data_IF_679455797354
#
_entry.id   IF_679455797354
#
_cell.length_a   1.000
_cell.length_b   1.000
_cell.length_c   1.000
_cell.angle_alpha   90.00
_cell.angle_beta   90.00
_cell.angle_gamma   90.00
#
_symmetry.space_group_name_H-M   'P 1'
#
loop_
_entity.id
_entity.type
_entity.pdbx_description
1 polymer ?
#
# COMPACT_ATOMS: atom_id res chain seq x y z
N UNK A 1 -3.54 6.03 -11.95
CA UNK A 1 -4.14 5.28 -12.18
C UNK A 1 -5.91 6.07 -12.80
N UNK A 2 -6.51 5.69 -13.30
CA UNK A 2 -7.69 5.86 -14.29
C UNK A 2 -9.07 5.62 -13.07
N UNK A 3 -9.69 7.17 -12.91
CA UNK A 3 -11.16 6.99 -12.15
C UNK A 3 -12.14 7.83 -12.89
N UNK A 4 -13.22 6.69 -13.40
CA UNK A 4 -14.12 7.67 -14.61
C UNK A 4 -13.58 8.09 -15.67
N UNK A 5 -11.98 7.24 -16.51
CA UNK A 5 -11.73 7.79 -17.60
C UNK A 5 -10.03 9.23 -17.07
N UNK A 6 -10.57 9.87 -16.28
CA UNK A 6 -9.90 10.53 -15.29
C UNK A 6 -8.11 9.78 -14.51
N UNK A 7 -7.01 10.14 -15.01
CA UNK A 7 -5.56 10.10 -14.09
C UNK A 7 -6.06 10.52 -12.90
N UNK A 8 -5.40 10.07 -11.99
CA UNK A 8 -5.44 10.24 -10.64
C UNK A 8 -4.07 9.83 -9.97
N UNK A 9 -2.97 10.55 -9.05
CA UNK A 9 -2.63 9.76 -8.04
C UNK A 9 -3.45 9.88 -6.64
N UNK A 10 -3.16 9.01 -5.93
CA UNK A 10 -3.64 8.91 -4.50
C UNK A 10 -3.47 10.04 -3.25
N UNK A 11 -2.49 10.79 -3.75
CA UNK A 11 -1.49 12.17 -3.08
C UNK A 11 -1.05 12.74 -4.08
N UNK A 12 -1.95 13.84 -3.92
CA UNK A 12 -0.84 15.30 -5.20
C UNK A 12 -0.85 16.73 -4.09
N UNK A 13 -0.20 17.58 -4.65
CA UNK A 13 0.11 18.84 -3.62
C UNK A 13 -1.02 19.95 -4.56
N UNK A 14 -1.40 20.38 -4.27
CA UNK A 14 -2.42 21.59 -4.51
C UNK A 14 -1.92 23.28 -4.35
N UNK A 15 -1.84 23.58 -5.39
CA UNK A 15 -1.68 24.97 -5.26
C UNK A 15 -2.97 26.06 -4.54
N UNK A 16 -2.07 26.97 -3.54
CA UNK A 16 -3.86 27.32 -2.93
C UNK A 16 -4.25 28.21 -4.18
N UNK A 17 -5.40 27.76 -4.70
CA UNK A 17 -6.23 28.11 -5.94
C UNK A 17 -6.92 29.85 -5.28
N UNK A 18 -6.83 30.14 -6.65
CA UNK A 18 -7.48 31.89 -5.86
C UNK A 18 -9.14 31.60 -5.82
N UNK A 19 -9.46 31.59 -4.61
CA UNK A 19 -10.72 31.73 -4.06
C UNK A 19 -10.82 33.74 -4.03
N UNK A 20 -11.79 34.21 -5.12
CA UNK A 20 -12.07 35.06 -4.99
C UNK A 20 -11.40 36.04 -4.49
N UNK A 21 -10.81 36.73 -5.21
CA UNK A 21 -10.36 38.05 -5.47
C UNK A 21 -9.20 38.38 -4.10
N UNK A 22 -8.87 38.08 -3.12
CA UNK A 22 -7.66 38.61 -1.84
C UNK A 22 -6.76 37.79 -2.65
N UNK A 23 -5.47 38.11 -2.15
CA UNK A 23 -4.23 37.11 -2.27
C UNK A 23 -4.33 36.93 -0.76
N UNK A 24 -4.94 35.79 -0.53
CA UNK A 24 -3.86 35.16 0.43
C UNK A 24 -2.58 34.25 0.07
N UNK A 25 -1.85 34.57 0.93
CA UNK A 25 -0.19 34.11 1.14
C UNK A 25 -0.23 32.66 0.59
N UNK A 26 0.15 32.03 -0.74
CA UNK A 26 -0.85 30.53 -1.54
C UNK A 26 0.43 29.84 -0.68
N UNK A 27 -0.46 29.66 0.53
CA UNK A 27 0.32 28.52 1.46
C UNK A 27 -0.37 27.06 0.38
N UNK A 28 0.98 26.09 -0.49
CA UNK A 28 0.72 24.99 -1.04
C UNK A 28 0.11 23.83 0.63
N UNK A 29 -0.94 23.62 -0.30
CA UNK A 29 -2.08 21.93 0.48
C UNK A 29 -1.49 20.81 -0.18
N UNK A 30 -2.03 19.56 0.24
CA UNK A 30 -1.91 18.20 0.06
C UNK A 30 -3.45 17.93 -0.16
N UNK A 31 -4.02 17.35 -1.35
CA UNK A 31 -5.05 16.52 -1.65
C UNK A 31 -4.56 14.91 -1.43
N UNK A 32 -5.97 14.53 -0.97
CA UNK A 32 -5.72 13.08 -0.77
C UNK A 32 -6.94 12.32 -1.08
N UNK A 33 -7.33 10.94 -2.10
CA UNK A 33 -8.56 10.12 -1.81
C UNK A 33 -8.82 9.71 -0.24
N UNK A 34 -9.91 10.00 0.08
CA UNK A 34 -10.48 9.43 1.45
C UNK A 34 -11.09 8.24 1.26
N UNK A 35 -10.10 7.09 1.08
CA UNK A 35 -10.14 5.79 1.19
C UNK A 35 -11.15 4.90 2.00
N UNK A 36 -11.60 5.75 2.95
CA UNK A 36 -12.63 5.37 4.13
C UNK A 36 -14.10 5.38 3.39
N UNK A 37 -14.32 6.39 2.18
CA UNK A 37 -15.61 6.98 1.69
C UNK A 37 -15.80 5.39 0.46
N UNK A 38 -14.39 4.84 0.35
CA UNK A 38 -14.63 3.30 -0.89
C UNK A 38 -15.16 2.18 -0.62
N UNK A 39 -15.96 1.49 -1.57
CA UNK A 39 -16.44 1.61 -2.65
C UNK A 39 -17.37 2.39 -2.42
N UNK A 40 -18.04 3.05 -1.85
CA UNK A 40 -19.53 3.54 -2.24
C UNK A 40 -19.58 5.19 -2.35
N UNK A 41 -18.21 5.42 -2.16
CA UNK A 41 -18.33 6.98 -2.68
C UNK A 41 -17.02 7.50 -3.24
N UNK A 42 -15.99 8.10 -4.17
CA UNK A 42 -15.01 8.46 -4.66
C UNK A 42 -14.78 10.15 -4.24
N UNK A 43 -14.02 10.43 -3.07
CA UNK A 43 -14.29 11.79 -2.45
C UNK A 43 -12.68 12.07 -2.43
N UNK A 44 -12.18 13.32 -2.25
CA UNK A 44 -10.99 13.46 -2.34
C UNK A 44 -10.86 14.58 -0.81
N UNK A 45 -10.05 14.48 -0.32
CA UNK A 45 -9.73 15.41 0.50
C UNK A 45 -8.89 16.62 0.66
N UNK A 46 -8.63 17.41 1.30
CA UNK A 46 -7.71 18.42 1.31
C UNK A 46 -7.18 18.79 2.81
N UNK A 47 -5.55 18.95 2.51
CA UNK A 47 -5.22 18.52 4.07
C UNK A 47 -3.83 19.45 3.85
N UNK A 48 -4.17 20.69 5.13
CA UNK A 48 -3.24 22.13 5.15
C UNK A 48 -2.62 22.28 6.18
N UNK A 49 -2.30 20.84 7.02
CA UNK A 49 -1.85 21.22 8.28
C UNK A 49 -1.25 19.56 8.68
N UNK A 50 -0.01 19.86 9.61
CA UNK A 50 0.42 17.80 9.95
C UNK A 50 -0.64 17.35 10.58
N UNK A 51 -1.26 17.92 11.88
CA UNK A 51 -2.26 17.31 12.07
C UNK A 51 -3.40 16.59 11.41
N UNK A 52 -3.96 17.64 10.67
CA UNK A 52 -4.64 16.86 9.75
C UNK A 52 -4.10 15.69 8.89
N UNK A 53 -2.83 15.57 8.73
CA UNK A 53 -1.70 14.46 7.86
C UNK A 53 -1.69 13.46 8.84
N UNK A 54 -1.51 13.71 9.93
CA UNK A 54 -1.49 12.41 11.05
C UNK A 54 -2.76 12.15 11.40
N UNK A 55 -4.12 12.89 11.51
CA UNK A 55 -4.91 12.52 11.33
C UNK A 55 -5.80 11.36 10.13
N UNK A 56 -5.30 11.96 9.15
CA UNK A 56 -5.85 10.94 7.44
C UNK A 56 -4.77 9.65 8.17
N UNK A 57 -3.63 9.51 8.33
CA UNK A 57 -3.00 8.27 8.18
C UNK A 57 -3.38 7.88 9.52
N UNK A 58 -3.92 8.05 10.46
CA UNK A 58 -4.49 7.65 11.93
C UNK A 58 -6.08 6.69 11.61
N UNK A 59 -6.40 7.50 10.98
CA UNK A 59 -8.27 7.00 10.26
C UNK A 59 -7.80 6.10 9.15
N UNK A 60 -6.79 5.92 8.28
CA UNK A 60 -6.56 5.68 6.93
C UNK A 60 -7.23 5.94 6.13
N UNK A 61 -8.03 7.50 6.13
CA UNK A 61 -8.46 7.83 4.59
C UNK A 61 -7.01 7.67 4.04
N UNK A 62 -5.37 7.85 4.07
CA UNK A 62 -4.38 7.15 3.68
C UNK A 62 -4.02 5.71 4.36
N UNK A 63 -3.59 4.84 3.50
CA UNK A 63 -3.23 3.56 4.01
C UNK A 63 -2.21 3.02 2.95
N UNK A 64 -1.42 1.83 3.55
CA UNK A 64 -0.39 0.89 2.44
C UNK A 64 0.94 1.88 3.12
N UNK A 65 2.12 0.44 3.27
CA UNK A 65 3.20 1.20 3.61
C UNK A 65 4.01 2.31 2.42
N UNK A 66 3.47 2.49 1.23
CA UNK A 66 4.59 3.23 -0.07
C UNK A 66 3.95 4.53 0.78
N UNK A 67 2.21 4.57 0.82
CA UNK A 67 1.34 5.63 0.56
C UNK A 67 1.71 6.77 2.06
N UNK A 68 2.03 5.92 3.10
CA UNK A 68 2.10 6.54 4.79
C UNK A 68 3.47 7.23 4.18
N UNK A 69 4.21 6.45 3.28
CA UNK A 69 5.57 7.47 3.44
C UNK A 69 5.56 8.45 2.25
N UNK A 70 4.86 8.53 1.42
CA UNK A 70 4.76 9.77 0.60
C UNK A 70 3.80 11.09 1.84
N UNK A 71 2.78 10.15 2.44
CA UNK A 71 1.70 11.50 3.15
C UNK A 71 2.75 11.69 4.04
N UNK A 72 3.88 11.13 4.77
CA UNK A 72 4.80 11.30 5.77
C UNK A 72 5.32 12.67 5.30
N UNK A 73 6.28 12.46 4.14
CA UNK A 73 6.94 13.48 3.11
C UNK A 73 6.01 15.05 3.30
N UNK A 74 4.76 14.60 2.53
CA UNK A 74 3.85 16.25 2.41
C UNK A 74 3.90 16.11 3.80
N UNK A 75 3.51 15.36 4.72
CA UNK A 75 3.13 15.98 6.20
C UNK A 75 4.61 17.20 6.98
N UNK A 76 5.24 16.47 6.72
CA UNK A 76 6.70 17.54 6.83
C UNK A 76 7.01 18.52 6.05
N UNK A 77 6.55 18.85 4.97
CA UNK A 77 6.58 19.68 3.70
C UNK A 77 5.37 20.88 4.53
N UNK A 78 3.99 20.29 4.87
CA UNK A 78 3.32 21.15 5.39
C UNK A 78 3.62 21.79 6.86
N UNK A 79 4.78 21.58 7.75
CA UNK A 79 5.13 22.05 8.78
C UNK A 79 6.13 22.97 8.43
N UNK A 80 6.72 22.98 6.88
CA UNK A 80 7.30 24.27 6.72
C UNK A 80 6.69 25.38 6.22
N UNK A 81 5.81 24.97 5.85
CA UNK A 81 4.20 26.23 5.93
C UNK A 81 4.16 27.66 6.73
N UNK A 82 4.19 26.68 7.80
CA UNK A 82 4.13 27.32 9.39
C UNK A 82 5.58 27.75 9.93
N UNK A 83 6.14 26.85 10.28
CA UNK A 83 7.74 27.13 10.48
C UNK A 83 8.51 26.31 10.12
N UNK A 84 10.11 27.03 9.81
CA UNK A 84 10.92 25.92 8.94
C UNK A 84 12.09 25.97 10.10
N UNK A 85 11.78 26.05 11.65
CA UNK A 85 12.93 26.00 12.75
C UNK A 85 13.08 24.76 12.49
N UNK A 86 14.42 24.16 13.08
CA UNK A 86 14.98 22.77 13.69
C UNK A 86 13.72 22.46 14.67
N UNK A 87 13.46 22.95 15.39
CA UNK A 87 12.79 22.22 16.93
C UNK A 87 11.36 21.62 16.26
N UNK A 88 10.58 22.48 15.47
CA UNK A 88 9.09 22.46 14.45
C UNK A 88 9.86 21.58 13.67
N UNK A 89 10.48 21.23 13.14
CA UNK A 89 10.77 20.04 12.30
C UNK A 89 10.71 18.93 12.76
N UNK A 90 11.59 19.25 13.75
CA UNK A 90 12.43 17.75 15.11
C UNK A 90 10.16 17.27 15.55
N UNK A 91 9.16 18.19 16.09
CA UNK A 91 8.19 17.99 16.62
C UNK A 91 7.47 17.93 15.46
N UNK A 92 7.10 18.15 14.38
CA UNK A 92 6.17 17.08 13.20
C UNK A 92 6.72 16.14 13.09
N UNK A 93 8.12 15.79 13.01
CA UNK A 93 8.51 14.60 12.82
C UNK A 93 8.09 13.71 13.80
N UNK A 94 8.34 14.00 15.43
CA UNK A 94 7.49 12.83 16.07
C UNK A 94 6.14 12.61 16.25
N UNK A 95 5.58 13.83 15.28
CA UNK A 95 4.08 13.62 15.71
C UNK A 95 3.43 12.52 14.14
N UNK A 96 4.39 13.05 13.53
CA UNK A 96 3.93 11.44 11.98
C UNK A 96 4.53 10.37 12.56
N UNK A 97 5.55 10.54 12.73
CA UNK A 97 6.04 8.74 13.44
C UNK A 97 5.09 8.28 14.40
N UNK A 98 4.81 9.17 15.64
CA UNK A 98 3.63 8.42 16.60
C UNK A 98 2.76 8.15 15.49
N UNK A 99 2.07 8.74 14.30
CA UNK A 99 0.89 8.12 14.31
C UNK A 99 0.65 6.65 13.56
N UNK A 100 1.80 6.08 13.00
CA UNK A 100 2.07 4.85 13.05
C UNK A 100 3.24 4.28 13.36
N UNK A 101 3.70 3.99 14.57
CA UNK A 101 5.33 3.47 14.74
C UNK A 101 5.59 2.53 14.24
N UNK A 102 4.92 1.06 13.60
CA UNK A 102 5.32 0.17 13.02
C UNK A 102 5.45 0.49 11.50
N UNK A 103 5.22 1.65 10.85
CA UNK A 103 5.34 1.48 9.26
C UNK A 103 6.48 1.97 9.02
N UNK A 104 7.32 0.83 8.51
CA UNK A 104 9.25 1.51 7.74
C UNK A 104 9.01 2.53 7.20
N UNK A 105 8.02 2.25 6.40
CA UNK A 105 8.19 3.48 4.75
C UNK A 105 8.19 4.89 5.49
N UNK A 106 7.05 4.82 6.84
CA UNK A 106 6.52 6.45 7.12
C UNK A 106 8.34 7.00 7.81
N UNK A 107 8.77 6.08 8.67
CA UNK A 107 9.88 6.45 9.30
C UNK A 107 10.89 6.52 8.39
N UNK A 108 11.06 5.90 6.91
CA UNK A 108 11.97 6.17 6.18
C UNK A 108 12.13 7.70 5.48
N UNK A 109 10.59 7.94 5.37
CA UNK A 109 9.89 9.04 4.41
C UNK A 109 10.57 10.24 5.38
N UNK A 110 10.29 10.35 6.77
CA UNK A 110 10.10 11.28 7.66
C UNK A 110 12.16 11.40 7.70
N UNK A 111 12.89 10.49 7.81
CA UNK A 111 14.48 10.65 8.14
C UNK A 111 14.72 11.27 7.18
N UNK A 112 14.75 11.14 5.08
CA UNK A 112 15.11 11.25 4.39
C UNK A 112 14.49 12.97 4.29
N UNK A 113 13.38 12.91 4.74
CA UNK A 113 13.21 14.51 4.53
C UNK A 113 13.96 15.79 5.99
N UNK A 114 14.34 14.99 7.18
CA UNK A 114 15.33 15.25 7.91
C UNK A 114 16.64 15.74 7.74
N UNK A 115 17.42 14.85 6.77
CA UNK A 115 18.55 14.68 6.17
C UNK A 115 18.71 15.39 4.83
N UNK A 116 17.72 15.81 4.47
CA UNK A 116 17.41 16.77 3.13
C UNK A 116 17.64 18.50 3.69
N UNK A 117 17.01 18.71 4.82
CA UNK A 117 15.91 20.22 5.52
C UNK A 117 17.28 20.63 6.41
N UNK A 118 17.54 20.02 7.20
CA UNK A 118 18.15 20.51 8.29
C UNK A 118 19.78 20.87 8.33
N UNK A 119 20.15 20.61 6.72
CA UNK A 119 21.67 20.80 6.82
C UNK A 119 21.18 22.45 6.14
N UNK A 120 20.27 23.15 5.41
CA UNK A 120 19.83 23.82 4.49
C UNK A 120 19.56 25.23 5.71
N UNK A 121 20.15 26.45 4.79
CA UNK A 121 19.10 27.98 6.12
C UNK A 121 17.85 27.60 5.92
N UNK A 122 17.40 28.48 7.14
CA UNK A 122 15.95 27.76 7.61
C UNK A 122 14.97 28.47 6.22
N UNK A 123 15.34 29.92 5.50
CA UNK A 123 14.79 30.57 4.57
C UNK A 123 14.77 29.60 3.40
N UNK A 124 15.39 28.41 3.11
CA UNK A 124 15.57 27.56 1.78
C UNK A 124 14.65 26.32 2.12
N UNK A 125 14.14 26.07 3.59
CA UNK A 125 13.76 24.15 4.12
C UNK A 125 12.73 24.58 3.12
N UNK A 126 11.55 25.63 3.30
CA UNK A 126 10.25 25.44 3.06
C UNK A 126 9.94 24.91 1.16
N UNK A 127 10.72 25.30 0.79
CA UNK A 127 10.57 24.98 -1.04
C UNK A 127 11.16 23.93 -1.37
N UNK A 128 12.55 23.11 -0.51
CA UNK A 128 13.19 22.07 -0.49
C UNK A 128 12.46 21.07 0.27
N UNK A 129 10.97 21.19 0.92
CA UNK A 129 10.39 20.19 1.43
C UNK A 129 9.21 20.00 0.46
N UNK A 130 8.89 20.80 -0.31
CA UNK A 130 7.89 20.80 -0.88
C UNK A 130 8.46 19.60 -2.21
N UNK A 131 9.81 20.66 -2.97
CA UNK A 131 10.47 19.72 -3.52
C UNK A 131 10.92 17.97 -3.25
N UNK A 132 11.39 17.87 -2.32
CA UNK A 132 11.79 16.62 -1.73
C UNK A 132 10.49 15.57 -1.54
N UNK A 133 9.27 16.01 -1.12
CA UNK A 133 7.95 15.67 -0.83
C UNK A 133 7.51 14.76 -2.33
N UNK A 134 7.47 15.80 -3.64
CA UNK A 134 7.45 15.58 -4.51
C UNK A 134 7.91 14.41 -5.32
N UNK A 135 9.62 14.71 -5.03
CA UNK A 135 10.42 13.92 -5.74
C UNK A 135 9.93 12.36 -5.00
N UNK A 136 9.95 12.34 -3.73
CA UNK A 136 9.66 10.92 -3.10
C UNK A 136 8.54 10.18 -3.91
N UNK A 137 7.51 10.88 -4.26
CA UNK A 137 6.27 10.87 -4.80
C UNK A 137 6.49 9.86 -6.20
N UNK A 138 7.03 10.98 -6.77
CA UNK A 138 7.55 10.70 -8.20
C UNK A 138 8.37 9.39 -8.40
N UNK A 139 9.28 9.31 -7.39
CA UNK A 139 10.29 7.74 -7.46
C UNK A 139 9.54 6.42 -6.87
N UNK A 140 7.87 7.09 -6.09
CA UNK A 140 7.40 5.62 -6.13
C UNK A 140 6.28 5.14 -7.36
N UNK A 141 6.09 6.13 -8.08
CA UNK A 141 5.50 5.93 -9.08
C UNK A 141 6.68 5.41 -10.04
N UNK A 142 8.18 5.64 -10.00
CA UNK A 142 8.69 5.00 -10.81
C UNK A 142 8.66 3.54 -10.63
N UNK A 143 9.64 3.41 -9.27
CA UNK A 143 9.51 2.11 -8.88
C UNK A 143 8.35 0.94 -8.92
N UNK A 144 7.33 1.84 -8.31
CA UNK A 144 5.72 0.26 -9.13
C UNK A 144 5.77 0.01 -10.11
N UNK A 145 6.18 1.54 -11.21
CA UNK A 145 6.03 0.79 -12.73
C UNK A 145 6.88 -0.30 -12.78
N UNK A 146 8.48 0.00 -12.48
CA UNK A 146 9.46 -1.51 -12.85
C UNK A 146 9.12 -2.31 -11.89
N UNK A 147 8.27 -2.54 -10.64
CA UNK A 147 7.92 -3.67 -10.35
C UNK A 147 6.84 -4.22 -11.21
N UNK A 148 6.15 -3.52 -11.88
CA UNK A 148 4.71 -3.92 -12.76
C UNK A 148 5.56 -4.77 -13.45
N UNK A 149 6.96 -3.81 -14.91
CA UNK A 149 7.29 -4.36 -15.93
C UNK A 149 7.76 -5.71 -15.62
N UNK A 150 8.83 -6.34 -14.22
CA UNK A 150 9.37 -7.81 -13.99
C UNK A 150 8.18 -8.42 -13.64
N UNK A 151 7.37 -8.21 -13.37
CA UNK A 151 6.26 -8.44 -12.94
C UNK A 151 5.59 -9.01 -14.05
N UNK A 152 4.93 -8.42 -14.76
CA UNK A 152 4.39 -9.13 -16.20
C UNK A 152 5.49 -9.92 -17.22
N UNK A 153 7.29 -9.55 -16.91
CA UNK A 153 7.74 -10.75 -17.98
C UNK A 153 7.49 -12.27 -16.97
N UNK A 154 7.54 -12.03 -15.73
CA UNK A 154 6.56 -13.48 -14.81
C UNK A 154 5.39 -14.01 -15.35
N UNK A 155 4.41 -13.07 -15.17
CA UNK A 155 2.87 -13.65 -15.95
C UNK A 155 3.27 -13.78 -16.98
N UNK A 156 3.81 -13.46 -18.21
CA UNK A 156 3.83 -14.02 -19.78
C UNK A 156 4.84 -15.01 -19.55
N UNK A 157 5.72 -15.87 -18.43
CA UNK A 157 6.44 -16.70 -19.14
C UNK A 157 5.47 -17.88 -17.93
N UNK A 158 4.46 -17.65 -17.39
CA UNK A 158 3.69 -18.68 -16.33
C UNK A 158 2.49 -18.53 -17.33
N UNK A 159 1.70 -17.99 -18.52
CA UNK A 159 1.02 -17.48 -19.20
C UNK A 159 0.58 -18.68 -20.71
N UNK A 160 2.24 -18.82 -21.08
CA UNK A 160 3.06 -19.27 -21.95
C UNK A 160 2.30 -20.85 -22.47
N UNK A 161 1.33 -21.79 -21.68
CA UNK A 161 0.96 -22.82 -22.37
C UNK A 161 -0.34 -22.77 -21.53
N UNK A 162 -1.12 -22.01 -21.15
CA UNK A 162 -2.42 -21.53 -21.24
C UNK A 162 -3.11 -21.36 -21.59
N UNK A 163 -4.32 -22.01 -22.04
CA UNK A 163 -5.51 -22.09 -23.00
C UNK A 163 -6.80 -21.13 -22.60
N UNK A 164 -6.23 -20.52 -21.24
CA UNK A 164 -7.70 -20.02 -20.72
C UNK A 164 -6.76 -18.99 -20.14
N UNK A 165 -7.52 -17.80 -19.54
CA UNK A 165 -6.99 -16.29 -18.76
C UNK A 165 -6.12 -16.78 -17.70
N UNK A 166 -4.76 -16.27 -17.33
CA UNK A 166 -4.17 -16.59 -15.94
C UNK A 166 -4.74 -16.29 -14.81
N UNK A 167 -4.88 -17.02 -13.72
CA UNK A 167 -5.33 -16.86 -12.60
C UNK A 167 -4.76 -16.35 -11.53
N UNK A 168 -4.79 -15.00 -11.34
CA UNK A 168 -3.94 -14.44 -10.25
C UNK A 168 -4.99 -14.43 -8.81
N UNK A 169 -4.18 -15.27 -8.16
CA UNK A 169 -5.09 -14.67 -6.02
C UNK A 169 -4.51 -13.62 -5.79
N UNK A 170 -4.89 -12.21 -5.53
CA UNK A 170 -4.46 -11.79 -4.46
C UNK A 170 -5.39 -11.20 -2.75
N UNK A 171 -4.58 -10.75 -2.07
CA UNK A 171 -4.93 -10.34 -0.41
C UNK A 171 -4.85 -8.88 0.04
N UNK A 172 -5.80 -8.37 0.53
CA UNK A 172 -5.42 -7.34 0.56
C UNK A 172 -5.74 -6.30 -0.17
N UNK A 173 -5.03 -4.85 -0.10
CA UNK A 173 -4.86 -3.85 -1.01
C UNK A 173 -3.66 -3.71 -1.64
N UNK A 174 -3.18 -3.90 -2.39
CA UNK A 174 -1.88 -3.59 -2.92
C UNK A 174 -1.41 -2.74 -4.59
N UNK A 175 -2.46 -2.26 -4.51
CA UNK A 175 -2.53 -1.62 -5.71
C UNK A 175 -2.58 0.21 -5.50
N UNK A 176 -2.77 0.58 -6.33
CA UNK A 176 -2.19 1.92 -6.75
C UNK A 176 -3.05 3.05 -5.40
N UNK A 177 -4.49 2.62 -4.81
CA UNK A 177 -4.76 3.15 -3.68
C UNK A 177 -3.22 2.87 -2.49
N UNK A 178 -2.59 1.97 -2.55
CA UNK A 178 -1.77 1.83 -1.10
C UNK A 178 -0.14 2.38 -1.73
N UNK A 179 -0.25 3.17 -2.79
CA UNK A 179 1.25 4.02 -3.26
C UNK A 179 0.74 5.40 -4.09
N UNK A 180 1.71 5.97 -4.36
CA UNK A 180 1.09 7.35 -4.82
C UNK A 180 0.21 6.72 -6.27
N UNK A 181 1.06 5.72 -7.02
CA UNK A 181 0.38 5.52 -8.08
C UNK A 181 0.48 4.08 -8.78
N UNK A 182 -0.12 2.93 -9.27
CA UNK A 182 -0.15 1.98 -10.12
C UNK A 182 0.04 0.87 -9.02
N UNK A 183 0.86 0.96 -8.18
CA UNK A 183 0.57 -0.56 -6.78
C UNK A 183 1.75 -1.15 -6.87
N UNK A 184 1.89 -2.10 -5.68
CA UNK A 184 3.59 -2.71 -5.56
C UNK A 184 2.27 -3.89 -6.55
N UNK A 185 1.07 -4.92 -5.69
CA UNK A 185 0.77 -6.58 -5.95
C UNK A 185 -0.09 -6.10 -7.17
N UNK A 186 -0.96 -4.97 -7.20
CA UNK A 186 -1.82 -4.89 -8.94
C UNK A 186 -0.90 -4.32 -10.23
N UNK A 187 0.29 -3.79 -9.52
CA UNK A 187 1.04 -3.31 -10.95
C UNK A 187 1.33 -4.39 -12.19
N UNK A 188 1.66 -5.47 -11.85
CA UNK A 188 2.02 -6.30 -12.69
C UNK A 188 0.81 -6.73 -13.38
N UNK A 189 -0.47 -7.38 -12.73
CA UNK A 189 -1.47 -7.39 -13.29
C UNK A 189 -2.31 -6.01 -14.07
N UNK A 190 -2.35 -4.93 -13.49
CA UNK A 190 -2.40 -3.95 -14.76
C UNK A 190 -1.66 -3.93 -16.01
N UNK A 191 0.19 -4.02 -15.76
CA UNK A 191 0.75 -4.19 -17.05
C UNK A 191 0.29 -5.23 -18.02
N UNK A 192 0.05 -6.91 -17.34
CA UNK A 192 -0.11 -7.28 -18.20
C UNK A 192 -1.44 -7.43 -18.69
N UNK A 193 -2.44 -6.71 -17.70
CA UNK A 193 -4.24 -6.11 -19.04
C UNK A 193 -3.52 -5.93 -19.96
N UNK A 194 -3.10 -4.26 -19.64
CA UNK A 194 -2.42 -3.39 -20.46
C UNK A 194 -1.94 -3.86 -22.10
N UNK A 195 -1.05 -4.83 -21.58
CA UNK A 195 -0.20 -5.58 -22.72
C UNK A 195 -1.07 -6.66 -23.52
N UNK A 196 -2.51 -6.74 -22.73
CA UNK A 196 -3.51 -7.76 -24.06
C UNK A 196 -2.84 -9.09 -23.57
N UNK A 197 -2.43 -9.73 -21.82
CA UNK A 197 -2.57 -10.82 -21.76
C UNK A 197 -3.70 -10.70 -20.96
N UNK A 198 -4.55 -11.46 -21.24
CA UNK A 198 -5.70 -12.74 -21.06
C UNK A 198 -5.35 -12.57 -19.04
N UNK A 199 -6.05 -12.19 -18.08
CA UNK A 199 -6.22 -12.07 -16.91
C UNK A 199 -7.13 -12.14 -16.19
N UNK A 200 -7.61 -12.97 -15.31
CA UNK A 200 -8.42 -12.99 -13.80
C UNK A 200 -8.46 -12.82 -12.94
N UNK A 201 -8.47 -12.03 -12.28
CA UNK A 201 -8.05 -11.94 -10.39
C UNK A 201 -9.51 -12.68 -9.42
N UNK A 202 -8.85 -13.54 -8.50
CA UNK A 202 -9.61 -13.80 -7.59
C UNK A 202 -8.86 -12.47 -6.38
N UNK A 203 -9.72 -11.99 -5.65
CA UNK A 203 -9.86 -11.14 -4.78
C UNK A 203 -10.28 -11.65 -3.80
N UNK A 204 -9.29 -11.54 -2.21
CA UNK A 204 -10.04 -11.87 -1.05
C UNK A 204 -10.62 -10.91 -0.53
N UNK A 205 -11.52 -10.91 0.04
CA UNK A 205 -12.32 -9.78 0.42
C UNK A 205 -11.65 -9.03 2.15
N UNK A 206 -10.81 -9.86 3.08
CA UNK A 206 -10.03 -9.22 3.39
C UNK A 206 -10.37 -9.06 4.40
N UNK A 207 -11.01 -9.64 5.23
CA UNK A 207 -11.45 -9.49 7.02
C UNK A 207 -10.27 -9.00 7.51
N UNK A 208 -10.69 -7.83 8.95
CA UNK A 208 -11.77 -7.17 9.22
C UNK A 208 -12.06 -6.35 8.13
N UNK A 209 -11.34 -5.54 7.60
CA UNK A 209 -11.54 -3.94 6.83
C UNK A 209 -12.10 -4.23 5.51
N UNK A 210 -12.08 -5.61 4.76
CA UNK A 210 -12.50 -5.63 3.76
C UNK A 210 -11.72 -4.65 2.72
N UNK A 211 -10.68 -4.58 2.74
CA UNK A 211 -9.43 -4.09 1.86
C UNK A 211 -9.48 -4.29 0.51
N UNK A 212 -9.61 -5.49 0.55
CA UNK A 212 -9.68 -6.21 -1.12
C UNK A 212 -11.05 -6.41 -1.89
N UNK A 213 -12.54 -6.54 -0.98
CA UNK A 213 -13.40 -5.98 -1.55
C UNK A 213 -13.67 -4.40 -1.98
N UNK A 214 -13.28 -3.66 -0.85
CA UNK A 214 -13.77 -2.39 -1.01
C UNK A 214 -12.96 -1.82 -1.90
N UNK A 215 -11.76 -1.94 -1.64
CA UNK A 215 -9.93 -1.35 -2.55
C UNK A 215 -10.09 -2.03 -3.96
N UNK A 216 -9.14 -2.69 -3.46
CA UNK A 216 -8.73 -3.93 -4.32
C UNK A 216 -9.90 -4.33 -6.08
N UNK A 217 -11.04 -4.71 -5.42
CA UNK A 217 -11.85 -4.84 -6.54
C UNK A 217 -12.66 -3.08 -7.10
N UNK A 218 -12.50 -2.24 -6.40
CA UNK A 218 -12.54 -1.59 -7.01
C UNK A 218 -11.95 -0.55 -7.85
N UNK A 219 -10.49 -0.95 -7.68
CA UNK A 219 -9.35 -0.47 -8.38
C UNK A 219 -9.43 -1.18 -9.56
N UNK A 220 -9.71 -2.82 -9.48
CA UNK A 220 -9.83 -3.50 -10.97
C UNK A 220 -10.92 -2.95 -11.47
N UNK A 221 -11.75 -2.91 -11.10
CA UNK A 221 -13.12 -2.59 -11.73
C UNK A 221 -12.85 -1.15 -12.23
N UNK A 222 -12.04 0.20 -11.97
CA UNK A 222 -12.38 1.16 -12.60
C UNK A 222 -11.28 1.17 -13.75
N UNK A 223 -10.28 0.41 -13.60
CA UNK A 223 -9.10 -0.37 -14.55
C UNK A 223 -9.72 -1.12 -15.71
N UNK A 224 -10.56 -2.27 -15.62
CA UNK A 224 -11.52 -2.72 -16.24
C UNK A 224 -10.57 -4.18 -16.07
N UNK A 225 -10.06 -4.21 -15.35
CA UNK A 225 -9.58 -6.17 -15.16
C UNK A 225 -10.36 -6.77 -14.74
N UNK A 226 -10.95 -8.33 -15.17
CA UNK A 226 -11.68 -9.26 -15.09
C UNK A 226 -11.15 -9.27 -13.59
N UNK A 227 -12.20 -9.36 -12.48
CA UNK A 227 -11.94 -10.18 -11.37
C UNK A 227 -13.52 -10.77 -10.81
N UNK A 228 -13.09 -11.74 -9.54
CA UNK A 228 -14.08 -12.30 -8.70
C UNK A 228 -13.65 -11.89 -7.63
N UNK A 229 -14.69 -11.24 -6.76
CA UNK A 229 -14.42 -11.13 -5.19
C UNK A 229 -14.58 -12.62 -4.18
N UNK A 230 -13.86 -12.99 -3.73
CA UNK A 230 -13.99 -14.00 -2.99
C UNK A 230 -13.77 -14.53 -1.18
N UNK A 231 -14.47 -14.70 -0.50
CA UNK A 231 -14.24 -14.75 1.16
C UNK A 231 -12.81 -15.67 1.03
N UNK A 232 -12.32 -14.45 2.06
CA UNK A 232 -10.90 -14.89 2.42
C UNK A 232 -10.55 -16.86 2.35
N UNK A 233 -11.40 -17.36 3.22
CA UNK A 233 -11.37 -19.22 3.39
C UNK A 233 -11.45 -19.64 1.93
N UNK A 234 -11.85 -19.18 0.91
CA UNK A 234 -12.33 -19.61 -0.50
C UNK A 234 -10.66 -20.01 -1.26
N UNK A 235 -9.46 -18.89 -1.01
CA UNK A 235 -8.64 -19.28 -1.82
C UNK A 235 -7.42 -20.60 -1.80
N UNK A 236 -7.99 -21.31 -0.72
CA UNK A 236 -7.36 -22.74 -0.73
C UNK A 236 -7.52 -23.35 -0.95
N UNK A 237 -9.28 -23.62 -1.69
CA UNK A 237 -10.14 -24.58 -2.07
C UNK A 237 -9.78 -24.57 -3.71
N UNK A 238 -9.91 -22.98 -3.90
CA UNK A 238 -9.79 -22.88 -5.13
C UNK A 238 -7.98 -23.21 -5.56
N UNK A 239 -7.04 -23.20 -4.92
CA UNK A 239 -5.89 -24.00 -5.48
C UNK A 239 -5.97 -25.08 -5.69
N UNK A 240 -6.83 -26.10 -4.45
CA UNK A 240 -6.90 -27.63 -4.54
C UNK A 240 -7.53 -27.89 -5.86
N UNK A 241 -8.43 -27.07 -6.89
CA UNK A 241 -9.11 -27.10 -7.44
C UNK A 241 -8.30 -26.99 -8.96
N UNK A 242 -7.04 -26.23 -8.77
CA UNK A 242 -6.05 -25.78 -10.31
C UNK A 242 -6.87 -24.52 -11.11
N UNK A 243 -7.60 -23.68 -10.08
CA UNK A 243 -8.06 -22.38 -10.49
C UNK A 243 -7.60 -21.29 -10.05
N UNK A 244 -6.14 -20.95 -9.30
CA UNK A 244 -5.36 -20.19 -9.02
C UNK A 244 -3.53 -20.76 -10.01
N UNK A 245 -3.23 -19.95 -10.76
CA UNK A 245 -1.69 -20.11 -11.45
C UNK A 245 -0.94 -19.62 -10.73
N UNK A 246 -1.15 -18.38 -9.71
CA UNK A 246 -0.25 -18.08 -8.91
C UNK A 246 -0.81 -17.05 -7.77
N UNK A 247 0.07 -16.61 -6.73
CA UNK A 247 -0.23 -15.59 -5.79
C UNK A 247 0.29 -14.39 -5.62
N UNK A 248 -0.35 -13.31 -5.64
CA UNK A 248 0.69 -11.93 -5.87
C UNK A 248 0.00 -11.59 -4.72
N UNK A 249 1.23 -10.77 -3.68
CA UNK A 249 0.26 -10.19 -2.35
C UNK A 249 1.53 -9.17 -2.07
N UNK A 250 1.17 -8.00 -1.32
CA UNK A 250 2.10 -6.12 -1.01
C UNK A 250 2.70 -7.26 -0.08
N UNK A 251 3.51 -6.21 0.98
CA UNK A 251 3.91 -6.20 2.32
C UNK A 251 4.05 -4.98 2.75
N UNK A 252 3.48 -5.00 3.91
CA UNK A 252 4.09 -3.91 5.14
C UNK A 252 5.48 -3.95 5.67
N UNK A 253 6.25 -5.20 5.81
CA UNK A 253 7.79 -5.46 6.04
C UNK A 253 7.95 -6.29 5.10
N UNK A 254 9.33 -6.95 5.15
CA UNK A 254 10.28 -8.08 4.08
C UNK A 254 11.30 -7.71 5.45
N UNK A 255 11.45 -8.83 5.75
CA UNK A 255 13.22 -8.91 6.33
C UNK A 255 14.19 -9.00 5.29
N UNK A 256 15.65 -8.76 5.95
CA UNK A 256 16.60 -9.04 4.99
C UNK A 256 16.87 -10.83 4.37
N UNK A 257 16.11 -11.80 5.11
CA UNK A 257 15.96 -12.79 4.79
C UNK A 257 14.69 -13.40 3.86
N UNK A 258 14.05 -12.27 4.06
CA UNK A 258 12.98 -12.40 2.68
C UNK A 258 11.41 -13.15 3.69
N UNK A 259 11.57 -12.64 4.87
CA UNK A 259 9.83 -13.02 5.79
C UNK A 259 9.68 -12.58 5.02
N UNK A 260 8.09 -12.28 5.22
CA UNK A 260 6.97 -10.88 4.32
C UNK A 260 6.24 -11.28 5.40
N UNK A 261 6.02 -9.75 6.07
CA UNK A 261 5.01 -9.60 7.38
C UNK A 261 3.70 -9.01 6.21
N UNK A 262 2.39 -8.99 6.14
CA UNK A 262 1.42 -8.37 5.37
C UNK A 262 0.48 -8.77 6.50
N UNK A 263 -0.99 -8.25 5.78
CA UNK A 263 -1.92 -8.24 5.98
C UNK A 263 -2.84 -9.72 6.61
N UNK A 264 -3.14 -9.43 7.81
CA UNK A 264 -3.37 -10.67 8.45
C UNK A 264 -4.61 -12.49 7.31
N UNK A 265 -3.89 -13.36 7.78
CA UNK A 265 -4.52 -14.22 6.27
C UNK A 265 -3.15 -14.65 5.03
N UNK A 266 -2.60 -13.91 5.28
CA UNK A 266 -1.41 -13.66 4.06
C UNK A 266 0.01 -14.98 4.28
N UNK A 267 -0.19 -15.34 5.35
CA UNK A 267 0.14 -16.61 5.80
C UNK A 267 -0.53 -17.99 5.44
N UNK A 268 -1.91 -17.83 5.67
CA UNK A 268 -3.24 -18.70 5.08
C UNK A 268 -2.63 -19.29 4.07
N UNK A 269 -2.80 -18.16 3.49
CA UNK A 269 -2.64 -18.16 1.25
C UNK A 269 -1.02 -19.05 0.55
N UNK A 270 -0.40 -18.30 1.74
CA UNK A 270 1.14 -19.05 1.35
C UNK A 270 1.14 -20.39 1.57
N UNK A 271 0.78 -20.84 2.78
CA UNK A 271 0.61 -22.30 3.19
C UNK A 271 -0.01 -22.63 2.24
N UNK A 272 -1.59 -22.82 2.15
CA UNK A 272 -2.24 -23.26 0.57
C UNK A 272 -1.68 -23.33 -0.71
N UNK A 273 -0.84 -22.19 -0.94
CA UNK A 273 -0.35 -22.18 -2.13
C UNK A 273 1.16 -23.20 -2.26
N UNK A 274 1.80 -23.21 -1.01
CA UNK A 274 2.79 -24.09 -0.98
C UNK A 274 2.13 -26.00 -1.16
N UNK A 275 1.28 -26.01 -0.17
CA UNK A 275 0.70 -27.58 -0.15
C UNK A 275 0.86 -27.89 -1.93
N UNK A 276 -0.72 -26.68 -2.87
CA UNK A 276 -1.09 -27.16 -3.87
C UNK A 276 0.38 -27.04 -4.88
N UNK A 277 1.47 -26.39 -4.43
CA UNK A 277 2.66 -25.82 -5.42
C UNK A 277 1.95 -24.87 -6.44
N UNK A 278 1.23 -24.16 -6.08
CA UNK A 278 1.28 -22.69 -6.42
C UNK A 278 1.92 -21.60 -6.11
N UNK A 279 2.75 -21.20 -7.28
CA UNK A 279 4.18 -20.14 -6.89
C UNK A 279 3.29 -18.73 -6.07
N UNK A 280 3.59 -18.74 -5.29
CA UNK A 280 3.68 -17.32 -4.13
C UNK A 280 4.39 -15.90 -4.36
N UNK A 281 4.01 -14.89 -4.75
CA UNK A 281 5.28 -13.84 -4.70
C UNK A 281 4.83 -12.71 -3.96
N UNK A 282 5.87 -11.99 -3.50
CA UNK A 282 5.27 -10.75 -2.05
C UNK A 282 5.97 -9.62 -3.29
N UNK A 283 5.43 -8.59 -3.85
CA UNK A 283 5.81 -7.40 -4.81
C UNK A 283 5.72 -6.27 -3.89
N UNK A 284 7.05 -5.73 -3.67
CA UNK A 284 7.46 -4.96 -2.78
C UNK A 284 8.65 -3.54 -3.53
N UNK A 285 8.49 -2.52 -3.00
CA UNK A 285 9.20 -1.59 -3.44
C UNK A 285 10.75 -1.82 -2.13
N UNK A 286 11.67 -1.52 -2.52
CA UNK A 286 12.59 -1.61 -1.64
C UNK A 286 13.00 -0.86 -0.37
N UNK A 287 12.26 0.57 -0.16
CA UNK A 287 12.26 0.83 0.92
C UNK A 287 11.31 0.12 1.88
N UNK A 288 10.11 -0.80 1.66
CA UNK A 288 9.90 -1.83 2.72
C UNK A 288 10.54 -2.81 3.11
N UNK A 289 11.95 -2.80 2.53
CA UNK A 289 12.82 -4.10 3.07
C UNK A 289 13.20 -3.21 4.54
N UNK A 290 13.16 -4.34 5.21
CA UNK A 290 13.73 -4.08 6.87
C UNK A 290 15.26 -4.86 7.08
N UNK A 291 16.56 -4.11 6.33
CA UNK A 291 17.51 -4.94 6.71
C UNK A 291 18.30 -5.13 7.83
N UNK A 292 17.20 -4.52 8.65
CA UNK A 292 17.97 -4.52 10.15
C UNK A 292 17.23 -6.09 10.82
N UNK A 293 16.15 -6.52 10.23
CA UNK A 293 15.71 -7.71 10.82
C UNK A 293 16.17 -9.03 10.15
N UNK A 294 15.87 -10.27 10.80
CA UNK A 294 16.38 -11.19 10.01
C UNK A 294 15.42 -12.43 10.53
N UNK A 295 14.76 -12.38 11.55
CA UNK A 295 13.43 -13.21 11.95
C UNK A 295 12.12 -12.77 11.84
N UNK A 296 11.45 -12.43 11.13
CA UNK A 296 10.28 -11.58 10.87
C UNK A 296 9.20 -12.33 11.98
N UNK A 297 9.31 -13.57 12.81
CA UNK A 297 8.56 -14.03 13.77
C UNK A 297 8.68 -13.49 15.14
N UNK A 298 10.34 -13.25 15.52
CA UNK A 298 10.50 -13.16 16.68
C UNK A 298 10.55 -11.26 16.63
N UNK A 299 10.87 -10.54 15.22
CA UNK A 299 11.51 -9.56 15.83
C UNK A 299 10.27 -8.18 14.99
N UNK A 300 9.26 -8.62 14.44
CA UNK A 300 9.08 -7.66 13.88
C UNK A 300 7.22 -7.61 14.88
N UNK A 301 7.34 -6.68 15.23
CA UNK A 301 6.01 -6.12 16.17
C UNK A 301 4.57 -6.37 15.29
N UNK A 302 3.75 -7.25 15.71
CA UNK A 302 2.91 -7.41 15.49
C UNK A 302 1.33 -6.19 15.83
N UNK A 303 0.76 -5.15 15.28
CA UNK A 303 -0.03 -4.00 15.72
C UNK A 303 -1.54 -4.63 16.20
N UNK A 304 -1.59 -4.89 17.41
CA UNK A 304 -2.89 -5.14 17.53
C UNK A 304 -4.34 -3.83 17.14
N UNK A 305 -5.11 -4.20 16.45
CA UNK A 305 -5.96 -3.29 16.45
C UNK A 305 -6.83 -3.33 17.43
N UNK A 306 -8.27 -1.99 16.94
CA UNK A 306 -9.27 -1.93 17.70
C UNK A 306 -10.18 -3.52 17.79
N UNK A 307 -10.62 -3.99 18.56
CA UNK A 307 -11.52 -4.63 18.30
C UNK A 307 -13.22 -4.86 17.31
N UNK A 308 -13.27 -3.62 17.63
CA UNK A 308 -14.57 -2.98 16.77
C UNK A 308 -14.56 -3.31 15.29
N UNK A 309 -12.86 -3.34 14.65
CA UNK A 309 -12.68 -3.58 13.27
C UNK A 309 -13.52 -4.92 12.76
N UNK A 310 -13.18 -6.23 13.98
CA UNK A 310 -14.29 -7.27 13.94
C UNK A 310 -15.48 -7.47 14.04
N UNK A 311 -15.94 -6.68 15.32
CA UNK A 311 -17.19 -6.43 15.86
C UNK A 311 -18.59 -6.02 14.34
N UNK A 312 -17.91 -4.94 13.99
CA UNK A 312 -18.58 -4.17 12.74
C UNK A 312 -18.20 -4.16 11.35
N UNK A 313 -18.93 -4.04 10.64
CA UNK A 313 -19.18 -4.40 9.11
C UNK A 313 -19.68 -3.29 8.68
N UNK A 314 -18.92 -2.09 7.90
CA UNK A 314 -19.63 -1.20 7.47
C UNK A 314 -19.86 -1.46 5.90
N UNK A 315 -21.02 -1.30 5.17
CA UNK A 315 -21.98 -1.38 3.93
C UNK A 315 -22.65 -0.54 3.72
N UNK A 316 -23.36 -0.76 2.52
CA UNK A 316 -24.62 0.30 1.71
C UNK A 316 -25.88 -0.67 1.99
N UNK A 317 -26.62 0.24 2.91
CA UNK A 317 -28.00 -0.11 2.78
C UNK A 317 -28.94 0.17 1.69
N UNK A 318 -29.95 -0.97 1.64
CA UNK A 318 -31.03 -0.27 0.19
C UNK A 318 -31.22 0.72 0.07
N UNK A 319 -31.69 1.66 1.05
CA UNK A 319 -31.75 3.23 0.65
C UNK A 319 -30.87 4.16 0.36
N UNK A 320 -29.34 3.54 0.15
CA UNK A 320 -28.26 4.38 -0.39
C UNK A 320 -27.27 4.67 0.95
N UNK A 321 -27.33 4.69 1.88
CA UNK A 321 -26.78 4.96 3.03
C UNK A 321 -25.78 4.24 3.63
N UNK A 322 -24.29 4.13 3.67
CA UNK A 322 -23.64 3.73 4.33
C UNK A 322 -24.16 3.47 5.59
N UNK A 323 -23.66 2.06 6.31
CA UNK A 323 -24.22 1.81 7.82
C UNK A 323 -23.26 0.93 8.47
N UNK A 324 -22.61 1.38 9.39
CA UNK A 324 -21.85 -0.08 10.74
C UNK A 324 -22.68 -0.73 10.96
N UNK A 325 -22.91 -2.23 11.05
CA UNK A 325 -23.51 -2.95 11.58
C UNK A 325 -22.72 -4.30 12.23
N UNK A 326 -23.31 -4.52 13.70
CA UNK A 326 -22.47 -5.63 14.24
C UNK A 326 -22.63 -6.96 13.97
N UNK A 327 -21.56 -7.93 13.69
CA UNK A 327 -21.63 -9.22 12.83
C UNK A 327 -21.41 -10.01 14.06
N UNK A 328 -21.57 -9.82 15.31
CA UNK A 328 -20.87 -10.33 16.53
C UNK A 328 -22.00 -10.46 17.54
N UNK A 329 -22.13 -11.26 18.91
CA UNK A 329 -23.06 -11.22 19.67
C UNK A 329 -22.62 -10.05 20.42
N UNK A 330 -23.88 -9.55 21.28
CA UNK A 330 -23.35 -8.32 22.25
C UNK A 330 -22.37 -9.50 23.37
N UNK A 331 -21.55 -8.52 24.17
CA UNK A 331 -20.80 -9.31 24.86
C UNK A 331 -19.48 -10.33 24.41
N UNK A 332 -19.43 -10.72 23.07
CA UNK A 332 -18.51 -11.21 22.74
C UNK A 332 -17.21 -10.42 22.77
N UNK A 333 -16.06 -11.17 23.34
CA UNK A 333 -14.81 -10.48 23.09
C UNK A 333 -14.16 -11.06 21.67
N UNK A 334 -13.31 -9.85 20.90
CA UNK A 334 -12.60 -10.37 19.44
C UNK A 334 -11.67 -9.93 19.98
N UNK A 335 -10.18 -10.18 19.00
CA UNK A 335 -8.72 -9.91 19.07
C UNK A 335 -8.71 -9.49 17.67
N UNK A 336 -7.84 -8.75 17.29
CA UNK A 336 -7.61 -8.26 15.72
C UNK A 336 -6.21 -8.11 15.49
N UNK A 337 -5.44 -8.89 15.22
CA UNK A 337 -4.10 -8.70 14.84
C UNK A 337 -3.95 -8.72 13.45
N UNK A 338 -3.40 -7.16 13.46
CA UNK A 338 -3.19 -6.43 12.05
C UNK A 338 -2.74 -7.79 10.93
N UNK A 339 -1.42 -7.98 10.76
CA UNK A 339 -0.71 -9.08 10.06
C UNK A 339 -0.31 -10.11 10.57
N UNK A 340 0.22 -10.59 9.54
CA UNK A 340 1.17 -12.22 10.15
C UNK A 340 2.31 -11.99 9.19
N UNK A 341 2.93 -12.96 9.82
CA UNK A 341 4.65 -13.20 8.88
C UNK A 341 4.54 -14.88 8.10
N UNK A 342 4.89 -14.43 6.76
CA UNK A 342 5.00 -15.63 5.90
C UNK A 342 6.59 -15.85 6.22
N UNK A 343 6.84 -17.29 6.29
CA UNK A 343 8.40 -17.33 6.83
C UNK A 343 8.50 -17.59 5.04
N UNK A 344 10.07 -16.66 4.45
CA UNK A 344 10.63 -17.10 3.46
C UNK A 344 10.50 -18.28 2.60
N UNK A 345 10.40 -19.43 3.39
CA UNK A 345 10.48 -20.84 2.62
C UNK A 345 9.35 -20.80 2.04
N UNK A 346 8.27 -20.12 2.38
CA UNK A 346 6.64 -20.07 1.46
C UNK A 346 6.96 -19.30 0.28
N UNK A 347 7.49 -18.57 0.26
CA UNK A 347 7.51 -17.26 -0.75
C UNK A 347 8.72 -18.01 -1.83
N UNK A 348 7.68 -18.05 -3.40
CA UNK A 348 8.71 -18.02 -4.49
C UNK A 348 9.71 -17.25 -4.70
N UNK A 349 9.39 -15.99 -4.88
CA UNK A 349 9.90 -14.86 -5.09
C UNK A 349 9.45 -14.00 -4.45
N UNK A 350 10.46 -13.15 -4.24
CA UNK A 350 10.04 -11.01 -4.35
C UNK A 350 10.32 -10.33 -5.39
N UNK A 351 9.58 -9.54 -5.80
CA UNK A 351 9.24 -8.82 -7.05
C UNK A 351 9.49 -7.14 -6.50
N UNK A 352 10.63 -6.80 -6.98
CA UNK A 352 10.94 -5.04 -6.40
C UNK A 352 11.02 -4.50 -7.81
N UNK A 353 11.61 -3.35 -7.52
CA UNK A 353 12.11 -2.24 -8.58
C UNK A 353 13.06 -2.97 -9.23
N UNK A 354 14.20 -3.44 -8.90
CA UNK A 354 14.98 -4.34 -9.26
C UNK A 354 15.58 -5.54 -9.80
N UNK A 355 14.52 -6.35 -9.89
CA UNK A 355 14.08 -7.71 -10.21
C UNK A 355 13.36 -8.57 -9.40
N UNK A 356 13.07 -9.62 -10.01
CA UNK A 356 12.45 -11.11 -9.13
C UNK A 356 13.92 -11.84 -8.80
N UNK A 357 13.84 -12.05 -7.40
CA UNK A 357 14.80 -13.18 -6.76
C UNK A 357 14.37 -13.81 -5.78
N UNK A 358 14.22 -15.49 -5.41
CA UNK A 358 14.38 -15.72 -4.39
C UNK A 358 14.48 -14.93 -2.95
N UNK A 359 13.67 -15.08 -1.83
CA UNK A 359 13.78 -14.68 -0.43
C UNK A 359 15.26 -14.27 -0.26
N UNK A 360 15.92 -15.65 -0.42
CA UNK A 360 17.78 -15.86 0.05
C UNK A 360 18.37 -15.06 -0.87
N UNK A 361 18.27 -14.76 -2.32
CA UNK A 361 19.13 -13.46 -2.43
C UNK A 361 18.91 -12.13 -3.00
N UNK A 362 17.95 -11.90 -2.10
CA UNK A 362 17.35 -10.31 -1.36
C UNK A 362 18.78 -9.46 -1.54
N UNK A 363 18.81 -10.08 -0.38
CA UNK A 363 20.87 -9.37 -0.20
C UNK A 363 21.52 -8.63 -1.40
N UNK A 364 21.95 -10.17 -2.28
CA UNK A 364 22.70 -9.75 -3.32
C UNK A 364 22.18 -9.14 -4.19
N UNK A 365 20.70 -9.29 -4.88
CA UNK A 365 19.91 -8.63 -5.61
C UNK A 365 20.35 -7.08 -5.64
N UNK A 366 20.06 -6.22 -4.35
CA UNK A 366 20.17 -5.30 -4.41
C UNK A 366 21.39 -4.67 -4.25
N UNK A 367 22.50 -5.36 -3.67
CA UNK A 367 24.17 -5.05 -3.84
C UNK A 367 23.99 -5.02 -4.87
N UNK A 368 24.11 -5.93 -5.90
CA UNK A 368 24.89 -5.88 -7.43
C UNK A 368 24.24 -4.47 -7.86
N UNK A 369 22.59 -4.36 -8.16
CA UNK A 369 22.47 -3.10 -8.69
C UNK A 369 22.93 -1.56 -8.21
N UNK A 370 23.67 -1.32 -6.99
CA UNK A 370 23.86 -0.47 -6.31
C UNK A 370 26.05 -0.96 -6.63
N UNK A 371 25.96 -0.47 -7.37
CA UNK A 371 28.08 -0.31 -7.42
C UNK A 371 28.24 0.24 -6.65
#
# INVERSE_FOLDING_TARGET
MKVAGQHYRTIWPENGGQMNGSQANGSQTVAIIDQTQLPHHFKTLRVDSVTAMVSAIKTMQVRGAPLIGAAAAYGMALATNVDSDEHALKQAAHELLASRPTAVNLAWAVERMLQVLLPLPESERCAAAWREAAAICDEDVTINQAIGQHGLAMLRTLAKELQRPLNILTHCNAGWLATVDWGTALSPIYAAHDAGLAVHVWVDETRPRNQGASLTAWELQQHGVPHTIISDNAGGHLMQHGRVDCVIVGADRVTATGDVCNKIGTYLKALAAFDNRVPFYAAVPTPTIDWSMCDGLREIPIEERDAGEVAYMSGMAADGSVQAVRVIPAGSAAANPAFDVTPARLVTGIITERGICPPGELQRMIKEANP
#
